data_IF_742302071697
#
_entry.id   IF_742302071697
#
_cell.length_a   1.000
_cell.length_b   1.000
_cell.length_c   1.000
_cell.angle_alpha   90.00
_cell.angle_beta   90.00
_cell.angle_gamma   90.00
#
_symmetry.space_group_name_H-M   'P 1'
#
loop_
_entity.id
_entity.type
_entity.pdbx_description
1 polymer ?
#
# COMPACT_ATOMS: atom_id res chain seq x y z
N UNK A 1 14.54 34.75 29.95
CA UNK A 1 13.64 33.22 30.21
C UNK A 1 12.65 33.17 28.99
N UNK A 2 12.00 33.99 28.47
CA UNK A 2 11.32 33.73 27.19
C UNK A 2 11.76 32.74 25.95
N UNK A 3 12.84 33.46 26.24
CA UNK A 3 13.53 33.13 24.77
C UNK A 3 14.38 31.85 24.61
N UNK A 4 14.87 31.15 25.82
CA UNK A 4 14.70 29.89 25.48
C UNK A 4 13.74 28.98 25.68
N UNK A 5 12.81 29.11 26.01
CA UNK A 5 11.08 28.57 25.65
C UNK A 5 10.87 27.99 24.43
N UNK A 6 10.97 29.57 23.85
CA UNK A 6 10.29 29.93 22.41
C UNK A 6 11.37 29.00 21.47
N UNK A 7 13.17 28.94 22.02
CA UNK A 7 14.02 27.98 20.82
C UNK A 7 13.45 26.21 21.25
N UNK A 8 13.38 26.02 22.43
CA UNK A 8 12.83 24.40 22.33
C UNK A 8 11.68 24.26 21.78
N UNK A 9 10.12 24.94 22.67
CA UNK A 9 9.32 25.11 21.38
C UNK A 9 9.51 24.95 19.83
N UNK A 10 10.45 26.05 18.94
CA UNK A 10 10.81 25.34 17.99
C UNK A 10 10.90 24.76 17.38
N UNK A 11 12.36 24.15 18.27
CA UNK A 11 12.78 22.63 18.24
C UNK A 11 11.72 21.61 17.87
N UNK A 12 10.82 21.50 19.48
CA UNK A 12 9.94 20.51 19.29
C UNK A 12 8.60 20.95 18.09
N UNK A 13 8.55 22.02 17.60
CA UNK A 13 7.52 21.91 16.36
C UNK A 13 8.13 21.53 14.83
N UNK A 14 9.74 21.70 14.74
CA UNK A 14 9.66 21.22 13.86
C UNK A 14 10.21 19.55 13.78
N UNK A 15 10.52 19.23 15.11
CA UNK A 15 10.36 17.54 14.75
C UNK A 15 8.93 16.89 15.13
N UNK A 16 8.14 17.56 15.33
CA UNK A 16 6.69 17.29 15.29
C UNK A 16 6.55 17.34 13.80
N UNK A 17 6.78 18.05 13.14
CA UNK A 17 6.24 18.66 11.74
C UNK A 17 7.04 17.35 11.01
N UNK A 18 8.34 17.10 10.87
CA UNK A 18 9.11 16.01 10.54
C UNK A 18 8.43 14.47 10.59
N UNK A 19 8.11 14.26 12.28
CA UNK A 19 7.42 12.99 12.25
C UNK A 19 5.82 13.03 11.46
N UNK A 20 5.49 14.06 11.83
CA UNK A 20 4.10 14.51 10.90
C UNK A 20 4.48 14.10 9.12
N UNK A 21 4.85 14.44 9.01
CA UNK A 21 5.48 13.91 7.37
C UNK A 21 5.89 12.66 7.08
N UNK A 22 6.74 12.05 8.11
CA UNK A 22 6.59 10.61 8.17
C UNK A 22 5.40 9.89 8.24
N UNK A 23 4.96 10.15 9.11
CA UNK A 23 3.70 8.80 9.32
C UNK A 23 2.96 9.30 8.07
N UNK A 24 2.52 10.36 7.58
CA UNK A 24 1.31 10.84 5.99
C UNK A 24 2.01 9.94 5.32
N UNK A 25 3.21 9.71 5.03
CA UNK A 25 3.88 9.13 3.90
C UNK A 25 4.15 7.18 4.09
N UNK A 26 4.21 7.17 5.76
CA UNK A 26 3.87 5.50 5.64
C UNK A 26 2.53 5.30 5.62
N UNK A 27 1.55 6.36 5.78
CA UNK A 27 0.24 5.60 5.42
C UNK A 27 -0.64 5.98 4.46
N UNK A 28 0.03 6.71 3.61
CA UNK A 28 0.04 7.02 2.23
C UNK A 28 0.76 5.50 1.13
N UNK A 29 1.44 4.80 1.49
CA UNK A 29 2.22 3.87 1.19
C UNK A 29 1.41 2.70 1.54
N UNK A 30 0.91 2.92 2.74
CA UNK A 30 0.00 1.59 2.84
C UNK A 30 -1.63 1.43 2.65
N UNK A 31 -1.75 2.90 2.04
CA UNK A 31 -3.40 3.09 1.37
C UNK A 31 -2.81 2.59 0.01
N UNK A 32 -2.00 3.09 -1.02
CA UNK A 32 -1.85 2.92 -2.11
C UNK A 32 -1.41 1.37 -2.14
N UNK A 33 -1.16 0.26 -1.20
CA UNK A 33 -1.10 -0.80 -1.27
C UNK A 33 -2.23 -1.69 -1.51
N UNK A 34 -2.79 -0.87 -0.73
CA UNK A 34 -4.44 -1.51 -1.00
C UNK A 34 -5.62 -1.13 -2.03
N UNK A 35 -5.48 0.18 -2.46
CA UNK A 35 -6.89 0.95 -3.23
C UNK A 35 -5.61 2.11 -4.13
N UNK A 36 -6.52 1.87 -5.46
CA UNK A 36 -5.66 2.42 -6.05
C UNK A 36 -5.75 4.09 -5.89
N UNK A 37 -4.42 4.90 -6.16
CA UNK A 37 -4.19 6.04 -6.07
C UNK A 37 -5.23 6.95 -5.98
N UNK A 38 -5.85 7.37 -6.75
CA UNK A 38 -7.35 8.26 -6.65
C UNK A 38 -7.96 8.57 -5.40
N UNK A 39 -8.10 6.81 -5.43
CA UNK A 39 -9.21 6.39 -3.86
C UNK A 39 -8.41 6.54 -3.16
N UNK A 40 -7.42 6.10 -2.68
CA UNK A 40 -6.57 6.58 -1.52
C UNK A 40 -6.44 8.20 -0.68
N UNK A 41 -6.14 9.39 -2.16
CA UNK A 41 -6.73 10.61 -2.04
C UNK A 41 -7.93 10.82 -1.62
N UNK A 42 -8.85 10.07 -1.92
CA UNK A 42 -10.30 10.70 -1.62
C UNK A 42 -10.26 10.57 -0.21
N UNK A 43 -9.66 9.35 0.65
CA UNK A 43 -9.93 8.60 1.85
C UNK A 43 -8.55 9.46 2.74
N UNK A 44 -7.71 9.78 2.48
CA UNK A 44 -6.57 10.88 2.96
C UNK A 44 -7.44 12.24 3.29
N UNK A 45 -8.18 12.75 2.40
CA UNK A 45 -8.67 14.40 2.53
C UNK A 45 -9.22 14.56 3.84
N UNK A 46 -8.82 15.48 4.32
CA UNK A 46 -9.79 15.64 5.82
C UNK A 46 -11.22 15.72 6.39
N UNK A 47 -11.77 15.72 5.46
CA UNK A 47 -12.92 15.31 5.71
C UNK A 47 -13.65 13.92 6.52
N UNK A 48 -13.72 14.35 7.56
CA UNK A 48 -13.63 13.14 8.84
C UNK A 48 -15.22 12.20 8.45
N UNK A 49 -16.00 13.07 8.34
CA UNK A 49 -17.45 12.99 7.66
C UNK A 49 -17.53 11.95 6.35
N UNK A 50 -16.34 12.06 5.33
CA UNK A 50 -16.19 11.24 4.37
C UNK A 50 -15.63 9.69 4.82
N UNK A 51 -15.17 9.34 5.74
CA UNK A 51 -14.08 8.20 6.00
C UNK A 51 -15.00 7.17 6.57
N UNK A 52 -16.62 7.12 6.81
CA UNK A 52 -16.96 6.36 7.45
C UNK A 52 -18.08 6.20 6.16
N UNK A 53 -18.14 6.43 5.25
CA UNK A 53 -18.95 5.94 3.77
C UNK A 53 -18.19 5.14 3.16
N UNK A 54 -19.26 4.33 2.74
CA UNK A 54 -18.90 3.18 1.30
C UNK A 54 -18.44 4.27 0.05
N UNK A 55 -17.15 3.98 -0.37
CA UNK A 55 -16.90 4.80 -2.08
C UNK A 55 -17.47 3.76 -3.11
N UNK A 56 -18.13 4.31 -4.25
CA UNK A 56 -18.79 3.88 -5.48
C UNK A 56 -18.71 4.91 -6.45
N UNK A 57 -17.84 4.14 -7.50
CA UNK A 57 -18.25 5.33 -9.03
C UNK A 57 -18.82 4.23 -10.01
N UNK A 58 -19.56 4.39 -10.59
CA UNK A 58 -19.73 4.29 -12.06
C UNK A 58 -18.67 4.55 -13.37
N UNK A 59 -18.76 3.72 -14.00
CA UNK A 59 -17.42 4.01 -15.18
C UNK A 59 -18.35 3.05 -16.50
N UNK A 60 -18.92 4.03 -17.81
CA UNK A 60 -18.90 3.24 -18.45
C UNK A 60 -18.25 2.55 -19.24
N UNK A 61 -16.87 3.00 -19.76
CA UNK A 61 -15.87 2.81 -20.63
C UNK A 61 -14.94 2.31 -19.70
N UNK A 62 -14.98 0.49 -19.17
CA UNK A 62 -14.37 -0.71 -18.23
C UNK A 62 -13.74 -1.65 -19.09
N UNK A 63 -12.79 -1.98 -19.14
CA UNK A 63 -12.09 -3.85 -19.72
C UNK A 63 -11.75 -4.16 -18.58
N UNK A 64 -12.56 -5.42 -18.51
CA UNK A 64 -11.74 -6.21 -17.17
C UNK A 64 -11.56 -7.93 -18.17
N UNK A 65 -9.76 -8.34 -17.74
CA UNK A 65 -9.17 -8.95 -17.83
C UNK A 65 -9.19 -10.16 -16.76
N UNK A 66 -9.22 -11.13 -17.22
CA UNK A 66 -9.13 -12.62 -15.99
C UNK A 66 -7.79 -13.09 -16.65
N UNK A 67 -6.40 -13.43 -15.77
CA UNK A 67 -5.19 -14.14 -16.28
C UNK A 67 -5.46 -15.92 -14.91
N UNK A 68 -5.18 -16.56 -15.80
CA UNK A 68 -4.98 -17.78 -14.55
C UNK A 68 -3.89 -18.69 -15.25
N UNK A 69 -2.99 -18.88 -13.95
CA UNK A 69 -1.72 -20.01 -14.06
C UNK A 69 -1.95 -20.99 -14.00
N UNK A 70 -2.15 -21.74 -14.95
CA UNK A 70 -3.06 -23.16 -15.23
C UNK A 70 -1.28 -24.32 -14.80
N UNK A 71 -1.73 -25.33 -14.24
CA UNK A 71 -1.12 -26.09 -13.66
C UNK A 71 0.06 -25.94 -12.28
N UNK A 72 -0.32 -24.66 -11.76
CA UNK A 72 0.79 -24.64 -10.68
C UNK A 72 0.31 -25.39 -9.74
N UNK A 73 -0.81 -26.46 -8.73
CA UNK A 73 -0.98 -27.44 -8.48
C UNK A 73 -0.84 -28.71 -8.29
N UNK A 74 -0.48 -28.93 -9.69
CA UNK A 74 0.72 -30.12 -10.39
C UNK A 74 2.17 -29.90 -9.94
N UNK A 75 2.97 -28.24 -10.20
CA UNK A 75 4.17 -27.96 -9.54
C UNK A 75 4.07 -27.29 -8.25
N UNK A 76 3.40 -27.23 -7.25
CA UNK A 76 3.38 -27.56 -6.01
C UNK A 76 3.69 -28.51 -5.32
N UNK A 77 4.26 -28.66 -4.25
CA UNK A 77 4.74 -30.15 -3.74
C UNK A 77 5.00 -29.45 -2.28
N UNK A 78 4.41 -29.67 -1.33
CA UNK A 78 4.98 -29.17 0.47
C UNK A 78 6.04 -30.37 0.26
N UNK A 79 7.41 -30.54 0.54
CA UNK A 79 7.88 -31.52 1.40
C UNK A 79 9.32 -30.85 1.91
N UNK A 80 9.78 -31.90 3.07
CA UNK A 80 10.76 -30.55 4.22
C UNK A 80 11.91 -30.69 3.02
N UNK A 81 12.37 -31.64 1.99
CA UNK A 81 13.41 -31.18 1.16
C UNK A 81 13.31 -30.12 0.30
N UNK A 82 12.02 -28.92 0.16
CA UNK A 82 11.54 -28.17 -0.56
C UNK A 82 11.26 -26.77 0.42
N UNK A 83 11.63 -27.01 1.45
CA UNK A 83 11.52 -25.98 2.63
C UNK A 83 9.93 -25.65 2.54
N UNK A 84 9.07 -27.03 2.93
CA UNK A 84 7.50 -26.63 2.77
C UNK A 84 6.76 -25.70 1.48
N UNK A 85 7.08 -26.22 -0.04
CA UNK A 85 7.10 -25.38 -0.99
C UNK A 85 7.05 -23.99 -0.75
N UNK A 86 8.04 -22.98 0.30
CA UNK A 86 8.35 -21.90 0.28
C UNK A 86 8.71 -21.16 -1.09
N UNK A 87 9.94 -22.19 -2.01
CA UNK A 87 10.34 -21.77 -3.19
C UNK A 87 9.59 -21.86 -4.92
N UNK A 88 7.97 -22.41 -4.29
CA UNK A 88 7.24 -22.54 -5.00
C UNK A 88 6.23 -21.10 -4.94
N UNK A 89 6.19 -20.76 -3.61
CA UNK A 89 5.76 -19.03 -3.63
C UNK A 89 6.73 -18.20 -3.82
N UNK A 90 8.07 -18.26 -3.95
CA UNK A 90 8.63 -17.43 -4.50
C UNK A 90 9.05 -17.27 -5.99
N UNK A 91 8.62 -18.06 -6.43
CA UNK A 91 8.32 -18.08 -8.14
C UNK A 91 7.27 -17.47 -8.62
N UNK A 92 6.05 -18.19 -7.36
CA UNK A 92 5.07 -16.79 -8.40
C UNK A 92 4.59 -15.67 -7.59
N UNK A 93 5.48 -15.21 -6.29
CA UNK A 93 5.84 -13.79 -6.12
C UNK A 93 6.59 -13.29 -7.49
N UNK A 94 7.62 -13.90 -8.19
CA UNK A 94 8.51 -13.44 -9.13
C UNK A 94 7.58 -12.92 -10.38
N UNK A 95 6.49 -13.92 -10.65
CA UNK A 95 5.79 -13.90 -11.76
C UNK A 95 4.63 -12.68 -11.79
N UNK A 96 4.02 -12.39 -10.29
CA UNK A 96 3.40 -11.48 -9.80
C UNK A 96 4.10 -10.14 -10.01
N UNK A 97 5.05 -10.14 -9.20
CA UNK A 97 6.07 -9.11 -9.68
C UNK A 97 6.42 -8.47 -11.12
N UNK A 98 6.60 -9.29 -11.84
CA UNK A 98 6.80 -8.82 -13.47
C UNK A 98 5.66 -8.18 -14.23
N UNK A 99 4.46 -9.00 -13.67
CA UNK A 99 3.36 -8.74 -14.27
C UNK A 99 3.10 -6.80 -14.05
N UNK A 100 3.12 -6.86 -12.42
CA UNK A 100 2.48 -5.44 -11.75
C UNK A 100 4.11 -4.52 -12.58
N UNK A 101 4.66 -4.97 -12.64
CA UNK A 101 5.71 -3.84 -13.35
C UNK A 101 5.61 -2.84 -14.82
N UNK A 102 4.43 -4.15 -15.38
CA UNK A 102 4.43 -3.80 -16.43
C UNK A 102 3.07 -3.13 -16.21
N UNK A 103 2.30 -2.93 -15.53
CA UNK A 103 1.14 -2.92 -15.33
C UNK A 103 0.96 -1.23 -14.46
N UNK A 104 2.03 -1.06 -13.77
CA UNK A 104 1.91 0.56 -13.52
C UNK A 104 2.68 1.49 -14.01
#
# INVERSE_FOLDING_TARGET
MISRFDFIWNLQALDEGREMEKKHAQNRAVLENILPAHIAEYFLKENQMQRAELYSEARENAAIVFITITEFDKFYMELDANNEGVECLRLLNEIIVDFDTVSC
#
